data_IF_506913791498
#
_entry.id   IF_506913791498
#
_cell.length_a   1.000
_cell.length_b   1.000
_cell.length_c   1.000
_cell.angle_alpha   90.00
_cell.angle_beta   90.00
_cell.angle_gamma   90.00
#
_symmetry.space_group_name_H-M   'P 1'
#
loop_
_entity.id
_entity.type
_entity.pdbx_description
1 polymer ?
#
# COMPACT_ATOMS: atom_id res chain seq x y z
N UNK A 1 16.24 -14.85 -5.26
CA UNK A 1 15.25 -14.76 -4.87
C UNK A 1 14.49 -14.37 -5.79
N UNK A 2 13.49 -15.37 -6.05
CA UNK A 2 12.43 -15.12 -7.17
C UNK A 2 11.19 -14.04 -6.61
N UNK A 3 11.61 -13.27 -7.70
CA UNK A 3 10.03 -12.01 -7.64
C UNK A 3 9.23 -13.09 -8.03
N UNK A 4 7.57 -12.58 -7.35
CA UNK A 4 6.73 -13.12 -7.34
C UNK A 4 5.78 -12.31 -8.06
N UNK A 5 5.92 -11.09 -8.05
CA UNK A 5 4.84 -9.46 -8.19
C UNK A 5 5.71 -8.45 -8.57
N UNK A 6 5.11 -7.55 -9.51
CA UNK A 6 5.05 -6.24 -9.60
C UNK A 6 4.44 -4.89 -9.55
N UNK A 7 4.54 -4.00 -8.78
CA UNK A 7 3.99 -2.74 -8.87
C UNK A 7 3.52 -1.74 -9.68
N UNK A 8 2.80 -1.01 -10.10
CA UNK A 8 2.44 -0.48 -10.95
C UNK A 8 1.43 0.60 -10.87
N UNK A 9 2.49 1.57 -10.97
CA UNK A 9 1.64 2.83 -10.78
C UNK A 9 0.96 3.35 -11.89
N UNK A 10 -0.48 3.74 -11.72
CA UNK A 10 -1.64 4.11 -12.98
C UNK A 10 -1.91 5.28 -12.74
N UNK A 11 -1.46 6.28 -13.26
CA UNK A 11 -1.94 7.94 -13.18
C UNK A 11 -3.38 7.58 -13.02
N UNK A 12 -3.97 7.76 -14.00
CA UNK A 12 -5.42 7.46 -14.83
C UNK A 12 -6.08 6.46 -15.19
N UNK A 13 -7.33 5.94 -15.14
CA UNK A 13 -7.72 5.10 -15.84
C UNK A 13 -7.67 5.00 -17.77
N UNK A 14 -7.34 6.08 -18.17
CA UNK A 14 -7.57 6.51 -19.62
C UNK A 14 -6.24 6.59 -19.79
N UNK A 15 -5.16 6.98 -19.00
CA UNK A 15 -3.89 6.96 -19.83
C UNK A 15 -2.73 5.57 -19.66
N UNK A 16 -2.92 4.74 -18.22
CA UNK A 16 -1.93 3.95 -18.04
C UNK A 16 -2.46 2.96 -19.15
N UNK A 17 -3.27 2.86 -20.00
CA UNK A 17 -2.81 1.95 -21.30
C UNK A 17 -2.88 2.16 -22.37
N UNK A 18 -3.66 2.93 -22.54
CA UNK A 18 -3.85 3.78 -23.96
C UNK A 18 -3.33 4.76 -24.41
N UNK A 19 -2.82 5.37 -23.28
CA UNK A 19 -1.32 6.22 -23.57
C UNK A 19 0.36 5.42 -23.74
N UNK A 20 0.20 4.07 -22.23
CA UNK A 20 1.22 3.35 -22.21
C UNK A 20 1.50 2.20 -23.26
N UNK A 21 0.29 1.69 -23.85
CA UNK A 21 0.47 0.78 -25.34
C UNK A 21 1.71 1.67 -26.20
N UNK A 22 1.43 2.53 -26.07
CA UNK A 22 2.31 3.66 -27.09
C UNK A 22 3.75 4.07 -26.20
N UNK A 23 4.03 3.76 -25.05
CA UNK A 23 4.94 3.55 -24.45
C UNK A 23 5.66 2.41 -24.46
N UNK A 24 7.47 2.02 -25.49
CA UNK A 24 7.66 0.72 -25.74
C UNK A 24 7.92 0.16 -24.38
N UNK A 25 8.98 1.01 -23.64
CA UNK A 25 9.65 0.80 -22.30
C UNK A 25 7.78 -0.37 -21.91
N UNK A 26 6.87 0.41 -21.60
CA UNK A 26 6.18 0.05 -20.45
C UNK A 26 5.53 -1.72 -20.95
N UNK A 27 4.76 -1.25 -22.25
CA UNK A 27 4.22 -2.53 -23.49
C UNK A 27 5.52 -3.53 -23.46
N UNK A 28 6.70 -3.12 -23.66
CA UNK A 28 7.82 -4.11 -23.61
C UNK A 28 7.97 -4.83 -22.03
N UNK A 29 8.16 -3.85 -20.97
CA UNK A 29 8.05 -4.43 -19.61
C UNK A 29 6.79 -5.57 -19.47
N UNK A 30 5.57 -5.17 -19.68
CA UNK A 30 4.22 -5.45 -19.15
C UNK A 30 4.22 -6.96 -20.20
N UNK A 31 4.69 -7.34 -21.55
CA UNK A 31 4.79 -8.14 -22.49
C UNK A 31 5.88 -9.03 -21.61
N UNK A 32 7.48 -9.00 -21.23
CA UNK A 32 7.73 -9.66 -20.41
C UNK A 32 7.84 -10.20 -19.29
N UNK A 33 6.30 -9.43 -18.35
CA UNK A 33 6.65 -10.08 -17.11
C UNK A 33 4.74 -10.69 -16.72
N UNK A 34 3.99 -9.85 -17.78
CA UNK A 34 2.87 -10.86 -17.87
C UNK A 34 2.74 -12.39 -17.66
N UNK A 35 1.91 -13.09 -17.52
CA UNK A 35 2.19 -14.85 -17.25
C UNK A 35 3.32 -15.19 -16.63
N UNK A 36 4.13 -14.27 -15.84
CA UNK A 36 5.20 -15.13 -15.10
C UNK A 36 5.61 -14.18 -13.87
N UNK A 37 4.69 -12.91 -13.57
CA UNK A 37 5.15 -12.43 -12.16
C UNK A 37 3.04 -12.14 -12.27
N UNK A 38 2.88 -11.68 -11.02
CA UNK A 38 1.77 -11.30 -10.70
C UNK A 38 2.09 -9.43 -10.96
N UNK A 39 1.14 -9.21 -11.81
CA UNK A 39 1.24 -6.98 -11.73
C UNK A 39 -0.21 -6.84 -11.14
N UNK A 40 0.54 -5.75 -10.01
CA UNK A 40 -0.38 -5.12 -9.35
C UNK A 40 -0.69 -3.56 -9.49
N UNK A 41 -2.34 -2.79 -9.90
CA UNK A 41 -2.57 -1.97 -10.30
C UNK A 41 -1.88 -1.12 -8.93
N UNK A 42 -1.78 -0.37 -9.12
CA UNK A 42 -1.66 1.09 -7.84
C UNK A 42 -1.72 2.16 -8.70
N UNK A 43 -3.06 2.10 -8.36
CA UNK A 43 -3.96 3.69 -8.74
C UNK A 43 -3.26 5.06 -8.03
N UNK A 44 -3.09 6.04 -8.63
CA UNK A 44 -2.51 7.54 -7.79
C UNK A 44 -4.16 7.78 -7.81
N UNK A 45 -4.45 8.13 -6.33
CA UNK A 45 -5.61 8.66 -5.48
C UNK A 45 -5.27 9.64 -5.19
N UNK A 46 -3.86 10.55 -5.45
CA UNK A 46 -3.81 11.82 -4.78
C UNK A 46 -4.63 12.97 -5.09
N UNK A 47 -4.85 14.25 -4.34
CA UNK A 47 -6.02 14.97 -4.11
C UNK A 47 -5.08 15.75 -5.68
N UNK A 48 -4.68 15.83 -6.06
CA UNK A 48 -3.92 16.50 -7.70
C UNK A 48 -4.74 16.23 -8.60
N UNK A 49 -5.16 17.47 -9.43
CA UNK A 49 -5.65 17.65 -10.86
C UNK A 49 -6.69 16.79 -11.17
N UNK A 50 -7.40 16.47 -9.98
CA UNK A 50 -8.94 15.74 -10.54
C UNK A 50 -8.98 14.12 -10.85
N UNK A 51 -7.75 13.70 -10.61
CA UNK A 51 -6.90 12.41 -9.95
C UNK A 51 -8.67 11.05 -9.86
N UNK A 52 -8.91 11.65 -8.72
CA UNK A 52 -10.18 10.36 -7.51
C UNK A 52 -11.18 11.14 -8.93
N UNK A 53 -11.72 11.76 -9.34
CA UNK A 53 -12.56 12.18 -10.54
C UNK A 53 -12.63 11.32 -11.87
N UNK A 54 -11.76 11.04 -12.28
CA UNK A 54 -11.29 10.19 -13.16
C UNK A 54 -11.66 8.36 -12.59
N UNK A 55 -10.92 8.26 -11.71
CA UNK A 55 -11.24 6.82 -10.89
C UNK A 55 -13.21 6.19 -10.58
N UNK A 56 -13.64 7.48 -10.13
CA UNK A 56 -14.82 7.90 -9.87
C UNK A 56 -15.57 7.19 -11.20
N UNK A 57 -15.43 8.61 -12.26
CA UNK A 57 -16.28 8.37 -13.51
C UNK A 57 -16.01 6.63 -13.93
N UNK A 58 -15.12 5.82 -13.94
CA UNK A 58 -14.52 4.58 -14.40
C UNK A 58 -15.38 3.42 -13.59
N UNK A 59 -16.36 3.70 -12.22
CA UNK A 59 -16.92 3.20 -11.00
C UNK A 59 -18.36 3.21 -11.34
N UNK A 60 -19.11 1.86 -11.63
CA UNK A 60 -20.50 1.95 -11.83
C UNK A 60 -20.91 1.89 -10.26
N UNK A 61 -19.99 2.29 -9.47
CA UNK A 61 -20.88 1.97 -7.51
C UNK A 61 -20.32 3.78 -7.83
N UNK A 62 -19.60 5.04 -8.00
CA UNK A 62 -19.81 5.91 -7.99
C UNK A 62 -17.93 6.37 -6.75
N UNK A 63 -17.86 4.74 -6.93
CA UNK A 63 -16.04 5.12 -5.85
C UNK A 63 -15.32 4.95 -6.61
N UNK A 64 -14.21 5.76 -6.30
CA UNK A 64 -12.75 5.83 -6.73
C UNK A 64 -11.73 4.40 -6.30
N UNK A 65 -11.79 3.92 -5.30
CA UNK A 65 -11.84 2.75 -5.32
C UNK A 65 -12.43 1.31 -5.58
N UNK A 66 -13.62 1.22 -5.86
CA UNK A 66 -14.20 0.38 -7.09
C UNK A 66 -13.24 0.79 -8.66
N UNK A 67 -13.77 1.99 -9.05
CA UNK A 67 -13.49 2.52 -10.48
C UNK A 67 -11.84 1.79 -10.81
N UNK A 68 -10.72 1.84 -9.69
CA UNK A 68 -9.53 1.15 -9.85
C UNK A 68 -9.86 -0.17 -10.09
N UNK A 69 -10.87 -0.86 -9.40
CA UNK A 69 -11.05 -2.37 -9.52
C UNK A 69 -11.24 -2.65 -11.04
N UNK A 70 -12.21 -2.05 -11.36
CA UNK A 70 -13.10 -1.94 -12.73
C UNK A 70 -11.88 -2.17 -13.70
N UNK A 71 -11.17 -0.37 -13.83
CA UNK A 71 -9.97 -0.93 -14.40
C UNK A 71 -9.39 -2.22 -14.93
N UNK A 72 -8.83 -2.75 -13.57
CA UNK A 72 -7.81 -3.40 -13.42
C UNK A 72 -8.53 -5.00 -13.91
N UNK A 73 -10.02 -4.87 -13.76
CA UNK A 73 -10.59 -5.92 -14.06
C UNK A 73 -10.65 -6.21 -15.57
N UNK A 74 -10.77 -4.89 -16.29
CA UNK A 74 -10.65 -4.70 -17.56
C UNK A 74 -9.71 -4.96 -18.07
N UNK A 75 -8.82 -5.13 -17.67
CA UNK A 75 -6.95 -5.57 -17.82
C UNK A 75 -6.39 -6.55 -17.44
N UNK A 76 -7.49 -7.32 -16.99
CA UNK A 76 -6.77 -8.97 -16.33
C UNK A 76 -6.04 -10.22 -16.78
N UNK A 77 -5.62 -9.70 -18.11
CA UNK A 77 -4.44 -10.22 -18.71
C UNK A 77 -3.66 -9.91 -18.33
N UNK A 78 -3.25 -8.60 -17.76
CA UNK A 78 -2.48 -7.75 -17.15
C UNK A 78 -2.29 -7.93 -15.67
N UNK A 79 -3.25 -7.64 -14.65
CA UNK A 79 -3.57 -7.16 -13.82
C UNK A 79 -4.17 -8.31 -12.57
N UNK A 80 -3.36 -8.65 -11.78
CA UNK A 80 -4.26 -9.78 -10.76
C UNK A 80 -4.37 -9.23 -9.22
N UNK A 81 -4.37 -8.22 -9.12
CA UNK A 81 -4.58 -7.03 -8.50
C UNK A 81 -4.80 -5.68 -7.98
N UNK A 82 -5.27 -5.39 -7.18
CA UNK A 82 -4.84 -3.08 -6.68
C UNK A 82 -4.64 -3.11 -5.38
N UNK A 83 -3.54 -2.32 -4.64
CA UNK A 83 -2.94 -1.98 -3.98
C UNK A 83 -2.95 -0.53 -3.87
N UNK A 84 -3.59 0.17 -3.08
CA UNK A 84 -4.00 1.54 -2.82
C UNK A 84 -3.05 2.57 -1.41
N UNK A 85 -3.05 3.57 -1.94
CA UNK A 85 -2.07 4.24 -0.86
C UNK A 85 -3.14 5.04 0.01
N UNK A 86 -3.17 4.42 1.41
CA UNK A 86 -3.84 4.90 2.38
C UNK A 86 -3.93 6.87 2.62
N UNK A 87 -2.63 6.60 2.60
CA UNK A 87 -2.29 8.41 2.91
C UNK A 87 -2.63 9.15 1.60
N UNK A 88 -2.87 8.93 0.83
CA UNK A 88 -3.61 9.43 -0.69
C UNK A 88 -5.04 9.91 -0.64
N UNK A 89 -5.88 8.68 0.56
CA UNK A 89 -7.07 9.54 0.73
C UNK A 89 -7.73 9.42 1.74
N UNK A 90 -6.75 9.92 2.64
CA UNK A 90 -7.10 10.09 4.34
C UNK A 90 -8.11 11.54 4.21
N UNK A 91 -9.27 11.48 5.00
CA UNK A 91 -10.08 12.36 5.56
C UNK A 91 -11.36 12.13 4.25
N UNK A 92 -11.44 11.48 3.23
CA UNK A 92 -12.40 10.68 2.61
C UNK A 92 -13.67 9.98 2.85
N UNK A 93 -14.78 9.65 2.37
CA UNK A 93 -15.57 8.24 3.15
C UNK A 93 -15.20 7.37 2.80
N UNK A 94 -14.23 6.86 1.69
CA UNK A 94 -13.86 5.62 1.48
C UNK A 94 -12.98 5.37 2.78
N UNK A 95 -12.01 6.31 3.21
CA UNK A 95 -11.13 5.89 4.23
C UNK A 95 -11.95 5.99 5.54
N UNK A 96 -13.02 6.58 5.73
CA UNK A 96 -13.83 6.45 6.61
C UNK A 96 -14.56 4.94 7.03
N UNK A 97 -14.73 4.26 5.71
CA UNK A 97 -15.35 3.13 5.30
C UNK A 97 -14.41 1.96 6.20
N UNK A 98 -13.11 2.02 5.20
CA UNK A 98 -11.97 1.17 5.89
C UNK A 98 -11.71 0.87 7.83
N UNK A 99 -11.74 2.35 8.30
CA UNK A 99 -11.39 2.19 9.39
C UNK A 99 -13.23 1.53 10.31
N UNK A 100 -13.99 1.62 9.47
CA UNK A 100 -15.12 1.18 10.51
C UNK A 100 -15.33 -0.32 9.77
N UNK A 101 -14.25 -1.49 9.00
CA UNK A 101 -14.12 -2.61 8.32
C UNK A 101 -15.01 -2.74 7.75
N UNK A 102 -15.79 -1.65 6.86
CA UNK A 102 -17.10 -1.70 5.42
C UNK A 102 -15.82 -1.89 4.48
N UNK A 103 -16.20 -3.01 3.46
CA UNK A 103 -15.31 -3.48 2.60
C UNK A 103 -16.25 -2.99 1.16
N UNK A 104 -17.01 -2.70 1.24
CA UNK A 104 -18.44 -2.45 0.19
C UNK A 104 -18.02 -1.58 -1.05
N UNK A 105 -16.80 -1.08 -1.19
CA UNK A 105 -16.36 -0.43 -2.47
C UNK A 105 -15.01 -1.24 -3.03
N UNK A 106 -14.91 -2.32 -2.60
CA UNK A 106 -13.96 -3.10 -3.00
C UNK A 106 -13.99 -4.14 -2.79
N UNK A 107 -15.25 -4.83 -2.17
CA UNK A 107 -15.89 -6.32 -2.64
C UNK A 107 -15.92 -7.30 -3.95
N UNK A 108 -16.21 -6.23 -4.73
CA UNK A 108 -16.11 -6.68 -6.20
C UNK A 108 -14.55 -6.86 -6.53
N UNK A 109 -13.69 -6.74 -6.04
CA UNK A 109 -11.79 -7.26 -6.63
C UNK A 109 -12.25 -9.05 -6.44
N UNK A 110 -12.59 -10.06 -5.27
CA UNK A 110 -12.54 -11.19 -5.54
C UNK A 110 -13.56 -11.93 -6.45
N UNK A 111 -15.00 -11.35 -6.62
CA UNK A 111 -15.59 -11.73 -7.97
C UNK A 111 -14.65 -11.52 -9.30
N UNK A 112 -13.80 -10.50 -9.40
CA UNK A 112 -13.06 -10.60 -10.59
C UNK A 112 -11.56 -11.43 -10.59
N UNK A 113 -11.45 -11.98 -9.42
CA UNK A 113 -9.97 -12.61 -9.43
C UNK A 113 -9.39 -11.89 -9.16
N UNK A 114 -9.38 -10.51 -8.49
CA UNK A 114 -8.35 -9.40 -8.16
C UNK A 114 -7.99 -9.67 -6.24
N UNK A 115 -6.87 -9.50 -6.56
CA UNK A 115 -6.28 -9.43 -4.63
C UNK A 115 -6.37 -7.84 -4.58
N UNK A 116 -6.83 -7.80 -3.30
CA UNK A 116 -6.50 -6.02 -2.62
C UNK A 116 -4.96 -6.01 -1.47
N UNK A 117 -4.69 -5.24 -1.64
CA UNK A 117 -3.96 -4.66 -0.77
C UNK A 117 -4.07 -2.86 -0.10
N UNK A 118 -3.86 -2.63 0.82
CA UNK A 118 -3.48 -1.33 1.31
C UNK A 118 -2.19 -1.16 1.68
N UNK A 119 -1.49 0.17 1.31
CA UNK A 119 -0.35 0.52 2.19
C UNK A 119 -0.80 1.04 3.25
N UNK A 120 0.07 0.89 4.54
CA UNK A 120 0.25 1.07 5.52
C UNK A 120 1.63 1.63 6.19
N UNK A 121 1.23 2.67 6.64
CA UNK A 121 2.59 3.63 7.25
C UNK A 121 3.01 2.43 8.98
N UNK A 122 3.80 2.24 9.46
CA UNK A 122 3.83 1.81 10.52
C UNK A 122 3.67 2.47 11.29
N UNK A 123 3.48 3.78 11.40
CA UNK A 123 2.62 4.65 12.35
C UNK A 123 1.28 3.67 12.49
N UNK A 124 0.48 4.11 11.20
CA UNK A 124 -0.72 3.64 11.35
C UNK A 124 -1.22 2.32 12.14
N UNK A 125 0.00 1.39 12.31
CA UNK A 125 -0.30 0.28 13.45
C UNK A 125 0.17 0.18 14.43
N UNK A 126 1.13 1.54 15.28
CA UNK A 126 1.31 1.35 16.11
C UNK A 126 0.71 2.93 17.45
N UNK A 127 -0.63 3.75 16.25
CA UNK A 127 -1.35 4.26 17.01
C UNK A 127 -2.40 4.00 17.97
N UNK A 128 -2.71 5.05 18.86
CA UNK A 128 -3.71 4.66 19.90
C UNK A 128 -5.20 3.77 19.48
N UNK A 129 -5.55 4.23 18.35
CA UNK A 129 -6.68 3.73 17.38
C UNK A 129 -6.72 2.96 16.58
N UNK A 130 -5.27 2.19 16.70
CA UNK A 130 -4.66 0.67 16.01
C UNK A 130 -5.69 -0.03 14.99
N UNK A 131 -5.22 1.50 13.56
CA UNK A 131 -6.04 1.39 11.94
C UNK A 131 -5.67 0.24 11.50
N UNK A 132 -4.29 -0.75 11.51
CA UNK A 132 -4.00 -1.68 10.63
C UNK A 132 -5.25 -3.25 11.24
N UNK A 133 -5.02 -3.39 11.92
CA UNK A 133 -6.45 -4.84 11.93
C UNK A 133 -7.66 -4.30 11.82
N UNK A 134 -8.29 -2.84 11.38
CA UNK A 134 -9.26 -2.84 10.65
C UNK A 134 -9.12 -3.26 9.27
N UNK A 135 -8.06 -2.26 8.66
CA UNK A 135 -7.49 -2.83 7.29
C UNK A 135 -7.04 -3.73 6.76
N UNK A 136 -6.71 -4.78 7.61
CA UNK A 136 -6.44 -6.42 7.56
C UNK A 136 -8.18 -7.08 7.46
N UNK A 137 -9.11 -6.85 8.21
CA UNK A 137 -10.24 -6.91 7.72
C UNK A 137 -11.28 -6.59 6.74
N UNK A 138 -10.13 -5.69 6.11
CA UNK A 138 -10.65 -5.08 4.49
C UNK A 138 -10.19 -6.10 3.35
N UNK A 139 -8.78 -6.00 3.26
CA UNK A 139 -8.06 -6.41 1.93
C UNK A 139 -7.42 -7.44 2.49
N UNK A 140 -6.78 -7.90 1.39
CA UNK A 140 -5.99 -9.82 1.43
C UNK A 140 -4.78 -9.24 1.88
N UNK A 141 -4.05 -8.18 1.71
CA UNK A 141 -2.95 -7.90 2.15
C UNK A 141 -2.42 -6.58 2.35
N UNK A 142 -1.36 -6.49 3.42
CA UNK A 142 -1.34 -4.97 4.15
C UNK A 142 0.50 -5.24 3.27
N UNK A 143 0.46 -3.41 2.48
CA UNK A 143 2.28 -3.51 1.78
C UNK A 143 2.66 -2.44 2.83
N UNK A 144 3.20 -2.88 3.99
CA UNK A 144 4.06 -2.25 5.22
C UNK A 144 5.50 -1.32 4.58
N UNK A 145 5.03 0.27 4.69
CA UNK A 145 5.65 1.32 4.37
C UNK A 145 6.76 1.42 5.31
N UNK A 146 7.64 0.70 5.04
CA UNK A 146 8.89 0.41 6.23
C UNK A 146 10.06 1.47 5.49
N UNK A 147 9.94 2.55 5.08
CA UNK A 147 10.49 4.03 5.00
C UNK A 147 10.23 5.27 5.33
N UNK A 148 10.87 5.98 5.05
CA UNK A 148 10.53 7.97 5.51
C UNK A 148 10.48 7.89 7.03
N UNK A 149 11.23 7.00 7.88
CA UNK A 149 11.70 7.02 9.13
C UNK A 149 12.02 8.64 9.56
N UNK A 150 12.59 9.37 8.45
CA UNK A 150 13.10 10.50 9.01
C UNK A 150 12.97 11.33 7.42
N UNK A 151 12.69 12.89 7.95
CA UNK A 151 12.78 13.86 6.81
C UNK A 151 14.16 14.12 6.24
N UNK A 152 13.43 15.03 4.80
CA UNK A 152 14.69 15.61 4.05
C UNK A 152 15.79 15.91 4.92
N UNK A 153 15.61 16.88 6.38
CA UNK A 153 16.53 17.41 6.70
C UNK A 153 17.25 16.49 7.77
N UNK A 154 17.26 14.80 7.79
CA UNK A 154 17.68 13.85 8.63
C UNK A 154 16.68 13.60 9.83
N UNK A 155 15.93 14.56 10.33
CA UNK A 155 15.33 14.78 11.74
C UNK A 155 13.85 13.60 11.80
N UNK A 156 13.71 12.51 12.82
CA UNK A 156 12.92 11.81 12.81
C UNK A 156 11.38 12.52 12.44
N UNK A 157 10.39 11.82 11.42
CA UNK A 157 9.11 12.27 11.82
C UNK A 157 8.18 11.86 12.68
N UNK A 158 7.55 12.41 13.64
CA UNK A 158 7.19 12.53 15.12
C UNK A 158 5.90 11.89 14.77
N UNK A 159 5.37 11.84 13.94
CA UNK A 159 4.45 10.33 13.99
C UNK A 159 4.94 8.71 13.69
N UNK A 160 6.24 8.85 13.60
CA UNK A 160 7.30 7.52 13.88
C UNK A 160 7.58 7.71 15.39
N UNK A 161 6.55 6.76 16.58
CA UNK A 161 7.71 7.00 17.64
C UNK A 161 8.97 6.40 17.57
N UNK A 162 9.48 7.32 18.57
CA UNK A 162 11.00 6.87 19.27
C UNK A 162 11.18 5.54 19.22
N UNK A 163 10.04 4.65 19.41
CA UNK A 163 10.23 3.25 19.63
C UNK A 163 9.73 2.29 18.49
N UNK A 164 9.73 2.83 17.31
CA UNK A 164 9.89 2.14 15.77
C UNK A 164 11.65 1.84 15.69
N UNK A 165 11.03 0.09 15.70
CA UNK A 165 12.41 -1.08 15.84
C UNK A 165 13.53 -0.68 14.79
N UNK A 166 12.57 -0.48 13.55
CA UNK A 166 13.86 0.34 12.51
C UNK A 166 14.53 1.48 12.74
N UNK A 167 14.28 2.27 13.52
CA UNK A 167 15.45 3.44 14.58
C UNK A 167 15.90 2.64 15.80
N UNK A 168 15.35 1.84 16.07
CA UNK A 168 16.49 1.05 17.20
C UNK A 168 17.55 0.54 16.41
N UNK A 169 16.96 -0.35 15.75
CA UNK A 169 17.91 -1.53 15.06
C UNK A 169 18.63 -1.22 13.73
N UNK A 170 18.63 0.59 13.90
CA UNK A 170 19.25 0.66 12.07
C UNK A 170 20.36 -0.16 11.90
N UNK A 171 21.04 -0.36 13.17
CA UNK A 171 22.33 -1.08 12.55
C UNK A 171 22.43 -2.45 13.22
N UNK A 172 21.19 -2.84 13.33
CA UNK A 172 21.20 -4.46 13.92
C UNK A 172 20.26 -5.13 13.49
N UNK A 173 20.78 -5.85 11.85
CA UNK A 173 19.76 -6.52 11.02
C UNK A 173 19.08 -7.79 11.63
N UNK A 174 19.89 -8.55 12.74
CA UNK A 174 19.61 -9.62 13.14
C UNK A 174 18.30 -9.26 14.23
N UNK A 175 18.52 -8.10 15.11
CA UNK A 175 17.30 -8.06 15.66
C UNK A 175 15.90 -6.92 15.13
N UNK A 176 16.08 -6.79 14.01
CA UNK A 176 15.37 -6.64 13.16
C UNK A 176 14.12 -7.51 12.36
N UNK A 177 15.02 -8.89 11.92
CA UNK A 177 14.73 -10.14 11.34
C UNK A 177 14.02 -10.44 12.69
N UNK A 178 14.32 -10.42 13.77
CA UNK A 178 13.55 -11.28 15.22
C UNK A 178 12.73 -10.48 15.41
N UNK A 179 12.26 -8.75 15.28
CA UNK A 179 11.34 -7.96 15.50
C UNK A 179 10.09 -8.44 14.85
N UNK A 180 10.47 -8.56 13.65
CA UNK A 180 9.50 -8.46 11.88
C UNK A 180 8.78 -10.37 12.38
N UNK A 181 9.73 -11.25 12.64
CA UNK A 181 8.80 -12.23 12.42
C UNK A 181 8.65 -13.16 13.83
N UNK A 182 9.36 -13.09 14.71
CA UNK A 182 9.32 -13.40 16.48
C UNK A 182 7.81 -14.09 16.66
N UNK A 183 6.78 -13.56 15.71
CA UNK A 183 5.11 -13.38 16.20
C UNK A 183 4.79 -13.27 17.60
N UNK A 184 4.97 -12.23 18.41
CA UNK A 184 4.83 -11.84 19.92
C UNK A 184 4.61 -10.76 19.75
N UNK A 185 2.66 -10.77 19.95
CA UNK A 185 2.45 -9.51 20.01
C UNK A 185 2.37 -8.40 21.31
N UNK A 186 3.58 -8.68 21.79
CA UNK A 186 3.40 -8.32 23.23
C UNK A 186 5.33 -7.92 23.85
N UNK A 187 5.38 -7.07 22.73
CA UNK A 187 7.03 -6.46 23.41
C UNK A 187 6.89 -5.58 24.47
N UNK A 188 6.12 -5.29 25.38
CA UNK A 188 6.85 -4.29 26.61
C UNK A 188 8.14 -5.13 26.94
N UNK A 189 9.27 -4.44 27.53
CA UNK A 189 10.43 -4.53 28.24
C UNK A 189 11.24 -4.74 26.33
N UNK A 190 11.58 -3.48 26.38
CA UNK A 190 13.12 -3.61 26.24
C UNK A 190 13.78 -2.31 26.92
N UNK A 191 14.19 -3.14 27.97
CA UNK A 191 15.24 -2.24 29.11
C UNK A 191 16.30 -1.16 27.93
N UNK A 192 16.59 -0.01 28.34
CA UNK A 192 17.64 0.55 27.94
C UNK A 192 18.80 0.34 29.03
N UNK A 193 20.20 -0.36 27.85
CA UNK A 193 21.17 -0.03 28.33
C UNK A 193 21.96 1.18 27.23
N UNK A 194 22.12 2.36 28.02
CA UNK A 194 22.79 3.37 27.42
C UNK A 194 24.20 3.11 27.92
N UNK A 195 25.46 2.52 27.32
CA UNK A 195 26.68 2.40 27.04
C UNK A 195 27.25 4.00 26.53
N UNK A 196 27.78 5.00 27.11
CA UNK A 196 28.49 6.01 26.91
C UNK A 196 29.46 5.48 26.44
N UNK A 197 30.78 5.15 25.26
CA UNK A 197 31.58 5.01 24.83
C UNK A 197 32.21 6.61 24.82
N UNK A 198 33.58 6.70 25.93
CA UNK A 198 34.42 8.01 26.25
C UNK A 198 35.32 8.22 24.88
#
# INVERSE_FOLDING_TARGET
>A
MRYSQVVVRVTTPDDALTGTRNSPLYTHLLNRIAGKLGVICYPDLGTGHGKRDKWVAASPMGSFLDGAIQYAARNGDVFTGVVYDTEEFVGTSSYDKLLHRDNSEIKMAAPNGLTTALTCGFDELTRPDNRGPHFLETVDHLYLQMFNFYNDAGVPIASSPVTTPFVTYANDALAMYNYLFSGRKDLYDVVYIIQYVA
#
